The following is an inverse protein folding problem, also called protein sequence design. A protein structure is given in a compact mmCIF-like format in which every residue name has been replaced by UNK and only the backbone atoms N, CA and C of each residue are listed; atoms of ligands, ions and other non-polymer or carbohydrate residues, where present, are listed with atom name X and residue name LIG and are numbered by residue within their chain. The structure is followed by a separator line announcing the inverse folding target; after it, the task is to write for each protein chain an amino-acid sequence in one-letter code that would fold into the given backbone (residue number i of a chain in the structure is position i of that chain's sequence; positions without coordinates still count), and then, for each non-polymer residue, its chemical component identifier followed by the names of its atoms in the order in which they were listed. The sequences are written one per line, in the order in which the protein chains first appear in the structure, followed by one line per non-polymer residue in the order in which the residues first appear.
data_IF_548175204908
#
_entry.id   IF_548175204908
#
_cell.length_a   1.000
_cell.length_b   1.000
_cell.length_c   1.000
_cell.angle_alpha   90.00
_cell.angle_beta   90.00
_cell.angle_gamma   90.00
#
_symmetry.space_group_name_H-M   'P 1'
#
loop_
_entity.id
_entity.type
_entity.pdbx_description
1 polymer ?
#
# COMPACT_ATOMS: atom_id res chain seq x y z
N UNK A 1 16.75 -10.20 16.28
CA UNK A 1 15.82 -9.56 15.09
C UNK A 1 14.65 -10.27 13.96
N UNK A 2 14.19 -9.30 13.12
CA UNK A 2 13.28 -9.80 11.99
C UNK A 2 13.56 -9.71 10.67
N UNK A 3 13.54 -10.90 10.46
CA UNK A 3 13.85 -10.99 9.08
C UNK A 3 12.64 -11.26 8.02
N UNK A 4 12.28 -9.96 7.55
CA UNK A 4 10.76 -9.52 6.72
C UNK A 4 11.12 -9.76 4.98
N UNK A 5 12.24 -10.54 4.63
CA UNK A 5 12.67 -10.74 3.36
C UNK A 5 13.36 -11.86 3.29
N UNK A 6 13.14 -13.21 2.94
CA UNK A 6 13.46 -14.23 2.59
C UNK A 6 12.83 -15.47 2.07
N UNK A 7 13.79 -16.04 1.55
CA UNK A 7 13.05 -17.44 0.09
C UNK A 7 13.63 -18.85 0.97
N UNK A 8 12.87 -18.96 2.06
CA UNK A 8 13.10 -20.42 2.41
C UNK A 8 12.11 -21.52 2.16
N UNK A 9 10.68 -21.07 1.79
CA UNK A 9 9.75 -22.29 1.55
C UNK A 9 10.31 -23.10 0.39
N UNK A 10 10.42 -24.22 0.66
CA UNK A 10 11.01 -25.19 -0.61
C UNK A 10 10.59 -25.41 -1.92
N UNK A 11 10.82 -25.42 -2.63
CA UNK A 11 10.74 -25.71 -4.38
C UNK A 11 9.77 -24.46 -4.95
N UNK A 12 9.27 -23.46 -4.41
CA UNK A 12 8.76 -23.00 -4.98
C UNK A 12 8.65 -21.57 -6.09
N UNK A 13 10.51 -21.51 -5.57
CA UNK A 13 11.06 -20.56 -6.02
C UNK A 13 12.65 -20.53 -6.28
N UNK A 14 13.27 -19.73 -6.79
CA UNK A 14 14.88 -19.53 -6.96
C UNK A 14 15.59 -19.62 -5.62
N UNK A 15 15.00 -19.58 -4.45
CA UNK A 15 14.71 -20.14 -3.04
C UNK A 15 15.81 -21.68 -2.60
N UNK A 16 15.03 -21.99 -1.55
CA UNK A 16 15.42 -23.23 -0.75
C UNK A 16 14.90 -24.53 -2.01
N UNK A 17 15.77 -25.32 -2.24
CA UNK A 17 15.25 -26.69 -3.07
C UNK A 17 14.64 -27.32 -2.32
N UNK A 18 14.67 -27.80 -1.54
CA UNK A 18 14.05 -28.54 -0.33
C UNK A 18 13.96 -28.85 0.69
N UNK A 19 13.08 -29.69 1.16
CA UNK A 19 12.75 -29.20 2.92
C UNK A 19 14.09 -29.32 3.76
N UNK A 20 15.68 -30.15 3.74
CA UNK A 20 16.44 -30.28 4.28
C UNK A 20 17.04 -28.71 4.05
N UNK A 21 17.39 -28.33 2.61
CA UNK A 21 17.57 -26.84 2.67
C UNK A 21 16.99 -26.27 3.42
N UNK A 22 15.73 -26.10 3.40
CA UNK A 22 15.01 -25.33 4.22
C UNK A 22 14.99 -25.09 5.63
N UNK A 23 15.24 -26.17 5.99
CA UNK A 23 15.33 -26.43 8.04
C UNK A 23 17.20 -25.62 7.92
N UNK A 24 18.23 -26.18 6.94
CA UNK A 24 19.38 -25.81 7.64
C UNK A 24 19.27 -24.16 7.34
N UNK A 25 18.49 -23.55 6.28
CA UNK A 25 18.51 -22.02 6.62
C UNK A 25 17.80 -21.48 7.32
N UNK A 26 17.17 -22.17 8.07
CA UNK A 26 16.04 -21.73 9.36
C UNK A 26 16.78 -22.02 10.50
N UNK A 27 18.01 -22.75 10.74
CA UNK A 27 18.68 -22.93 11.67
C UNK A 27 20.40 -22.29 11.85
N UNK A 28 20.52 -21.63 10.32
CA UNK A 28 21.24 -20.68 10.13
C UNK A 28 20.48 -19.64 10.59
N UNK A 29 19.84 -19.20 10.13
CA UNK A 29 19.15 -17.78 10.37
C UNK A 29 18.67 -17.75 11.98
N UNK A 30 18.74 -18.50 12.88
CA UNK A 30 18.20 -18.58 13.93
C UNK A 30 19.65 -18.17 14.47
N UNK A 31 20.48 -19.19 14.46
CA UNK A 31 22.23 -19.18 15.12
C UNK A 31 22.60 -17.46 14.68
N UNK A 32 22.45 -16.83 13.66
CA UNK A 32 22.43 -15.58 13.03
C UNK A 32 21.53 -14.74 14.10
N UNK A 33 20.97 -15.03 15.05
CA UNK A 33 20.25 -14.24 15.80
C UNK A 33 18.79 -13.96 15.54
N UNK A 34 18.00 -14.03 14.07
CA UNK A 34 16.97 -13.99 13.69
C UNK A 34 15.58 -14.81 14.66
N UNK A 35 14.72 -14.41 15.14
CA UNK A 35 13.89 -14.96 16.44
C UNK A 35 12.21 -15.15 15.15
N UNK A 36 12.20 -13.89 14.60
CA UNK A 36 10.97 -13.59 13.76
C UNK A 36 10.93 -13.57 12.24
N UNK A 37 10.36 -13.91 11.60
CA UNK A 37 10.30 -14.32 10.01
C UNK A 37 8.84 -13.57 9.09
N UNK A 38 9.03 -12.77 7.81
CA UNK A 38 8.18 -12.95 7.06
C UNK A 38 8.63 -13.86 6.08
N UNK A 39 7.72 -15.16 5.52
CA UNK A 39 8.37 -15.72 4.61
C UNK A 39 8.38 -15.37 3.42
N UNK A 40 8.52 -14.82 2.35
CA UNK A 40 8.17 -13.97 0.89
C UNK A 40 8.28 -14.82 -0.21
N UNK A 41 8.55 -15.98 -0.51
CA UNK A 41 8.18 -16.00 -1.71
C UNK A 41 8.31 -15.48 -3.22
N UNK A 42 8.32 -15.26 -3.81
CA UNK A 42 7.78 -14.73 -5.67
C UNK A 42 6.58 -15.11 -5.62
N UNK A 43 6.28 -13.95 -6.26
CA UNK A 43 4.48 -14.10 -6.63
C UNK A 43 4.72 -13.16 -7.66
N UNK A 44 4.30 -13.40 -9.25
CA UNK A 44 3.76 -12.68 -10.08
C UNK A 44 5.37 -13.17 -10.56
N UNK A 45 6.22 -13.72 -10.76
CA UNK A 45 7.77 -13.54 -10.68
C UNK A 45 7.96 -14.78 -12.10
N UNK A 46 8.71 -14.72 -12.54
CA UNK A 46 9.17 -15.81 -13.63
C UNK A 46 9.66 -17.16 -12.98
N UNK A 47 10.51 -17.18 -11.91
CA UNK A 47 10.65 -18.52 -11.11
C UNK A 47 9.70 -19.07 -10.25
N UNK A 48 8.49 -18.13 -9.98
CA UNK A 48 7.18 -18.94 -9.49
C UNK A 48 6.01 -18.71 -10.40
N UNK A 49 5.72 -20.16 -10.35
CA UNK A 49 4.32 -20.09 -11.37
C UNK A 49 3.30 -20.72 -10.41
N UNK A 50 3.77 -20.74 -8.96
CA UNK A 50 2.00 -20.95 -7.86
C UNK A 50 1.28 -19.90 -7.93
N UNK A 51 -0.15 -19.99 -7.80
CA UNK A 51 -0.74 -19.38 -7.31
C UNK A 51 -0.99 -18.50 -5.85
N UNK A 52 -1.41 -18.01 -5.14
CA UNK A 52 -1.07 -17.28 -4.33
C UNK A 52 -1.24 -18.01 -3.17
N UNK A 53 -2.66 -18.70 -3.81
CA UNK A 53 -3.49 -19.63 -2.51
C UNK A 53 -2.64 -21.13 -2.30
N UNK A 54 -1.79 -21.66 -4.00
CA UNK A 54 -1.13 -22.38 -3.45
C UNK A 54 0.18 -21.97 -2.52
N UNK A 55 1.21 -20.87 -2.92
CA UNK A 55 1.63 -20.28 -2.06
C UNK A 55 1.98 -20.59 -0.57
N UNK A 56 0.11 -20.11 -0.31
CA UNK A 56 -0.01 -19.68 1.16
C UNK A 56 -0.31 -21.48 1.99
N UNK A 57 -0.84 -22.26 0.86
CA UNK A 57 -0.85 -23.44 1.62
C UNK A 57 0.52 -24.33 1.74
N UNK A 58 1.62 -23.84 1.17
CA UNK A 58 3.20 -24.54 0.77
C UNK A 58 3.37 -23.70 2.59
N UNK A 59 3.40 -22.74 2.68
CA UNK A 59 3.48 -21.86 3.97
C UNK A 59 3.27 -22.87 5.58
N UNK A 60 1.96 -23.02 5.43
CA UNK A 60 1.52 -23.86 6.21
C UNK A 60 1.68 -25.23 6.80
N UNK A 61 1.87 -25.52 5.23
CA UNK A 61 2.71 -27.20 5.21
C UNK A 61 4.07 -26.75 6.03
N UNK A 62 5.07 -25.94 5.51
CA UNK A 62 6.14 -25.56 6.36
C UNK A 62 6.39 -25.41 7.62
N UNK A 63 5.47 -25.04 8.04
CA UNK A 63 5.23 -24.60 9.42
C UNK A 63 4.74 -26.08 10.31
N UNK A 64 4.11 -26.41 9.61
CA UNK A 64 3.37 -27.86 10.62
C UNK A 64 4.99 -28.73 10.18
N UNK A 65 5.75 -28.98 9.48
CA UNK A 65 6.90 -29.32 9.45
C UNK A 65 7.82 -29.35 10.24
N UNK A 66 8.18 -27.99 10.48
CA UNK A 66 9.40 -26.96 11.23
C UNK A 66 8.50 -26.63 12.65
N UNK A 67 7.45 -27.11 13.30
CA UNK A 67 7.01 -26.64 14.33
C UNK A 67 7.98 -26.14 15.68
N UNK A 68 9.00 -27.42 15.53
CA UNK A 68 9.79 -27.24 16.47
C UNK A 68 11.28 -25.67 16.22
N UNK A 69 11.09 -25.06 15.59
CA UNK A 69 11.71 -24.13 14.74
C UNK A 69 10.77 -23.01 14.84
N UNK A 70 9.96 -23.04 14.19
CA UNK A 70 8.97 -22.19 13.46
C UNK A 70 7.41 -22.20 14.08
N UNK A 71 6.86 -21.38 14.47
CA UNK A 71 5.19 -21.35 14.63
C UNK A 71 4.64 -20.08 14.12
N UNK A 72 2.93 -20.02 14.08
CA UNK A 72 2.42 -18.69 14.26
C UNK A 72 2.65 -17.33 14.95
N UNK A 73 3.60 -17.89 15.97
CA UNK A 73 3.63 -16.61 17.10
C UNK A 73 4.99 -15.71 16.34
N UNK A 74 5.44 -16.48 15.99
CA UNK A 74 6.87 -15.76 15.32
C UNK A 74 6.90 -15.81 13.89
N UNK A 75 6.26 -16.45 13.12
CA UNK A 75 6.13 -16.55 11.37
C UNK A 75 4.62 -15.68 10.62
N UNK A 76 4.86 -14.93 10.21
CA UNK A 76 3.95 -14.53 8.84
C UNK A 76 4.42 -14.87 7.70
N UNK A 77 3.21 -14.75 7.18
CA UNK A 77 2.65 -15.77 5.34
C UNK A 77 3.07 -14.23 4.71
N UNK A 78 3.62 -14.01 3.46
CA UNK A 78 3.66 -12.69 2.73
C UNK A 78 4.25 -12.76 1.62
N UNK A 79 4.69 -12.59 0.41
CA UNK A 79 5.28 -12.77 -0.94
C UNK A 79 6.29 -11.38 -1.00
N UNK A 80 7.17 -11.60 -1.96
CA UNK A 80 8.21 -10.67 -2.81
C UNK A 80 7.16 -10.51 -4.01
N UNK A 81 6.11 -9.69 -4.55
CA UNK A 81 5.67 -9.30 -5.73
C UNK A 81 6.34 -8.69 -6.44
N UNK A 82 6.93 -9.39 -7.98
CA UNK A 82 7.09 -8.70 -8.88
C UNK A 82 6.30 -8.05 -9.77
N UNK A 83 6.49 -6.37 -9.89
CA UNK A 83 5.76 -5.71 -10.75
C UNK A 83 5.59 -5.06 -11.53
N UNK A 84 5.05 -5.86 -12.52
CA UNK A 84 4.90 -5.39 -14.17
C UNK A 84 3.62 -4.20 -14.48
N UNK A 85 3.76 -3.46 -15.56
CA UNK A 85 2.03 -3.23 -16.29
C UNK A 85 0.90 -4.34 -16.08
N UNK A 86 1.03 -5.47 -16.31
CA UNK A 86 0.33 -6.40 -16.20
C UNK A 86 -0.49 -7.02 -14.81
N UNK A 87 0.53 -6.81 -13.53
CA UNK A 87 0.01 -6.67 -12.63
C UNK A 87 -0.96 -5.87 -12.10
N UNK A 88 -0.68 -4.16 -12.68
CA UNK A 88 -1.08 -2.98 -12.06
C UNK A 88 -2.37 -3.44 -12.56
N UNK A 89 -2.39 -3.96 -13.83
CA UNK A 89 -3.68 -4.29 -14.25
C UNK A 89 -4.91 -4.69 -13.78
N UNK A 90 -4.12 -5.98 -13.43
CA UNK A 90 -4.48 -7.38 -12.72
C UNK A 90 -5.30 -6.90 -11.12
N UNK A 91 -4.60 -5.60 -10.56
CA UNK A 91 -4.66 -5.15 -9.08
C UNK A 91 -6.55 -5.31 -9.00
N UNK A 92 -7.26 -4.33 -10.07
CA UNK A 92 -8.68 -4.61 -10.12
C UNK A 92 -9.44 -5.80 -10.14
N UNK A 93 -9.21 -6.66 -10.20
CA UNK A 93 -9.38 -8.45 -10.47
C UNK A 93 -9.43 -9.52 -9.32
N UNK A 94 -8.24 -8.38 -8.45
CA UNK A 94 -7.94 -9.48 -7.35
C UNK A 94 -8.60 -9.56 -6.38
N UNK A 95 -9.32 -10.82 -5.55
CA UNK A 95 -10.00 -10.87 -4.57
C UNK A 95 -9.22 -10.52 -3.32
N UNK A 96 -8.06 -10.94 -3.01
CA UNK A 96 -7.29 -10.23 -2.25
C UNK A 96 -6.19 -9.68 -2.69
N UNK A 97 -5.35 -8.80 -2.44
CA UNK A 97 -4.11 -8.54 -2.17
C UNK A 97 -2.97 -9.12 -1.86
N UNK A 98 -1.91 -9.33 -2.75
CA UNK A 98 -1.06 -10.42 -1.82
C UNK A 98 0.12 -9.46 -0.96
N UNK A 99 -0.58 -9.28 0.49
CA UNK A 99 -0.39 -8.25 1.29
C UNK A 99 0.62 -9.46 2.69
N UNK A 100 1.21 -8.84 3.43
CA UNK A 100 2.00 -9.93 4.41
C UNK A 100 0.62 -10.24 5.21
N UNK A 101 0.42 -11.18 5.90
CA UNK A 101 -0.61 -11.33 6.71
C UNK A 101 -0.59 -10.79 7.64
N UNK A 102 -1.99 -10.18 7.91
CA UNK A 102 -2.57 -9.56 9.10
C UNK A 102 -1.76 -8.10 8.74
N UNK A 103 -1.54 -7.85 7.70
CA UNK A 103 -1.20 -6.24 7.40
C UNK A 103 -1.56 -5.62 6.11
N UNK A 104 -1.06 -4.31 6.11
CA UNK A 104 -1.47 -3.67 4.30
C UNK A 104 -0.18 -4.28 3.75
N UNK A 105 1.16 -4.36 4.16
CA UNK A 105 2.50 -3.96 3.97
C UNK A 105 2.02 -4.99 2.38
N UNK A 106 2.88 -4.34 1.70
CA UNK A 106 3.22 -5.49 0.38
C UNK A 106 5.01 -5.22 -0.32
N UNK A 107 5.52 -6.23 -0.10
CA UNK A 107 7.11 -6.66 -0.50
C UNK A 107 6.67 -6.50 -1.99
N UNK A 108 7.37 -5.15 -2.58
CA UNK A 108 7.57 -5.22 -4.31
C UNK A 108 9.06 -5.01 -4.73
N UNK A 109 8.86 -5.91 -5.48
CA UNK A 109 10.05 -5.41 -6.71
C UNK A 109 9.66 -5.25 -7.84
N UNK A 110 10.77 -4.31 -9.03
CA UNK A 110 10.65 -4.31 -10.17
C UNK A 110 11.97 -4.93 -10.95
N UNK A 111 11.96 -5.25 -12.06
CA UNK A 111 13.27 -5.20 -13.15
C UNK A 111 13.93 -4.01 -12.97
N UNK A 112 15.23 -4.92 -12.46
CA UNK A 112 16.70 -3.84 -12.44
C UNK A 112 16.59 -2.86 -13.13
N UNK A 113 16.24 -2.48 -14.42
CA UNK A 113 15.92 -1.54 -15.44
C UNK A 113 15.05 -0.92 -15.79
N UNK A 114 13.82 -1.47 -14.79
CA UNK A 114 12.51 -0.23 -14.66
C UNK A 114 13.15 1.29 -14.53
N UNK A 115 12.36 1.49 -15.24
CA UNK A 115 12.25 3.30 -15.12
C UNK A 115 11.98 3.89 -13.50
N UNK A 116 12.15 5.35 -13.41
CA UNK A 116 12.17 6.03 -12.39
C UNK A 116 10.40 5.89 -11.76
N UNK A 117 9.84 6.63 -13.15
CA UNK A 117 8.74 6.82 -13.33
C UNK A 117 7.33 5.48 -13.16
N UNK A 118 7.70 4.64 -13.78
CA UNK A 118 7.01 2.89 -13.71
C UNK A 118 7.37 2.65 -11.85
N UNK A 119 8.05 2.93 -11.23
CA UNK A 119 8.13 2.58 -10.39
C UNK A 119 7.79 3.61 -9.07
N UNK A 120 7.86 4.92 -9.47
CA UNK A 120 6.64 5.77 -9.02
C UNK A 120 5.17 5.80 -8.71
N UNK A 121 4.98 5.65 -9.76
CA UNK A 121 3.33 5.27 -10.63
C UNK A 121 2.52 3.95 -9.61
N UNK A 122 3.49 3.11 -10.43
CA UNK A 122 3.50 1.36 -9.22
C UNK A 122 2.82 1.93 -7.77
N UNK A 123 4.03 2.10 -7.37
CA UNK A 123 4.32 2.26 -5.94
C UNK A 123 2.90 3.32 -5.44
N UNK A 124 2.66 4.33 -6.10
CA UNK A 124 1.68 5.58 -5.78
C UNK A 124 0.36 4.34 -5.90
N UNK A 125 -0.69 3.76 -7.47
CA UNK A 125 -1.11 3.16 -7.00
C UNK A 125 -1.57 1.98 -6.07
N UNK A 126 -0.25 1.48 -5.40
CA UNK A 126 -0.76 1.28 -4.40
C UNK A 126 -1.14 1.63 -3.10
N UNK A 127 -0.39 2.48 -3.10
CA UNK A 127 -0.99 3.11 -1.51
C UNK A 127 -1.83 4.03 -1.86
N UNK A 128 -2.57 4.30 -3.05
CA UNK A 128 -4.43 4.81 -3.25
C UNK A 128 -5.06 3.42 -2.85
N UNK A 129 -4.45 2.72 -3.00
CA UNK A 129 -5.62 1.03 -2.55
C UNK A 129 -5.33 0.34 -1.05
N UNK A 130 -4.82 1.48 -0.03
CA UNK A 130 -4.45 1.30 1.17
C UNK A 130 -3.09 0.27 1.69
N UNK A 131 -2.46 0.04 0.55
CA UNK A 131 -1.53 -0.96 0.69
C UNK A 131 -0.28 0.47 1.15
N UNK A 132 0.67 -0.62 1.76
CA UNK A 132 1.91 0.24 2.16
C UNK A 132 3.40 -0.28 1.96
N UNK A 133 3.60 -0.22 0.24
CA UNK A 133 4.27 -0.81 -0.09
C UNK A 133 5.62 -0.93 0.43
N UNK A 134 6.88 -1.35 0.47
CA UNK A 134 8.20 -1.65 0.80
C UNK A 134 8.40 -2.33 -0.23
N UNK A 135 9.81 -1.40 -0.84
CA UNK A 135 10.75 -1.14 -1.96
C UNK A 135 11.50 -2.61 -1.68
N UNK A 136 11.58 -3.95 -2.36
CA UNK A 136 12.52 -4.56 -1.98
C UNK A 136 14.03 -4.02 -2.71
N UNK A 137 15.00 -4.01 -1.78
CA UNK A 137 16.73 -4.57 -2.34
C UNK A 137 17.16 -2.82 -3.41
N UNK A 138 16.72 -1.88 -2.57
CA UNK A 138 16.70 -0.35 -3.53
C UNK A 138 17.79 -0.30 -4.23
N UNK A 139 18.73 -0.77 -3.31
CA UNK A 139 20.29 -1.19 -4.05
C UNK A 139 20.65 -1.51 -5.44
N UNK A 140 19.37 -2.69 -5.98
CA UNK A 140 19.43 -3.25 -7.46
C UNK A 140 18.87 -2.84 -8.85
N UNK A 141 18.31 -1.32 -8.08
CA UNK A 141 17.70 -0.63 -9.69
C UNK A 141 19.19 0.26 -9.62
N UNK A 142 19.19 -0.09 -11.20
CA UNK A 142 20.46 0.70 -11.75
C UNK A 142 19.70 2.12 -11.71
N UNK A 143 18.33 2.39 -12.21
CA UNK A 143 18.50 4.00 -12.37
C UNK A 143 18.15 4.92 -10.52
N UNK A 144 18.04 3.68 -9.77
CA UNK A 144 17.58 4.32 -7.84
C UNK A 144 19.16 4.35 -7.59
N UNK A 145 20.10 3.90 -7.60
CA UNK A 145 21.36 3.53 -7.83
C UNK A 145 22.10 4.92 -8.05
N UNK A 146 22.23 5.48 -8.98
CA UNK A 146 22.46 6.75 -9.91
C UNK A 146 21.87 8.40 -9.12
N UNK A 147 20.52 7.82 -8.56
CA UNK A 147 19.84 9.03 -7.76
C UNK A 147 19.17 8.48 -6.68
N UNK A 148 20.06 8.59 -5.85
CA UNK A 148 19.78 8.12 -4.07
C UNK A 148 18.69 9.34 -3.88
N UNK A 149 18.53 10.42 -4.09
CA UNK A 149 17.50 11.48 -4.21
C UNK A 149 16.19 10.70 -4.85
N UNK A 150 15.94 9.87 -5.45
CA UNK A 150 14.47 9.16 -6.34
C UNK A 150 14.13 8.49 -4.94
N UNK A 151 15.31 8.37 -4.28
CA UNK A 151 14.87 6.71 -3.33
C UNK A 151 13.94 7.98 -2.13
N UNK A 152 15.19 8.82 -1.79
CA UNK A 152 14.47 9.62 -0.77
C UNK A 152 13.56 10.01 -1.64
N UNK A 153 12.42 10.84 -2.24
CA UNK A 153 11.67 10.82 -2.84
C UNK A 153 10.33 10.04 -2.70
N UNK A 154 10.80 8.69 -2.67
CA UNK A 154 9.78 7.37 -2.67
C UNK A 154 9.77 7.26 -1.23
N UNK A 155 10.82 7.49 -0.41
CA UNK A 155 10.76 7.48 0.98
C UNK A 155 9.15 8.52 1.62
N UNK A 156 9.36 9.68 1.31
CA UNK A 156 9.05 10.61 1.38
C UNK A 156 7.81 10.68 0.95
N UNK A 157 7.41 9.92 0.27
CA UNK A 157 5.64 10.00 -0.33
C UNK A 157 5.41 8.51 0.37
N UNK A 158 5.84 7.91 1.38
CA UNK A 158 5.27 6.93 2.21
C UNK A 158 5.44 5.68 1.97
N UNK A 159 6.25 5.22 0.74
CA UNK A 159 7.11 4.47 0.65
C UNK A 159 7.95 3.23 1.58
N UNK A 160 8.64 2.22 2.34
CA UNK A 160 9.35 1.66 2.93
C UNK A 160 10.18 1.05 2.07
N UNK A 161 11.60 1.86 2.29
CA UNK A 161 12.97 0.97 2.00
C UNK A 161 13.36 -0.07 2.36
N UNK A 162 13.75 -0.99 1.77
CA UNK A 162 14.89 -1.94 1.94
C UNK A 162 15.79 -2.48 1.11
N UNK A 163 16.97 -2.33 2.08
CA UNK A 163 18.33 -2.61 1.84
C UNK A 163 18.47 -4.37 2.17
N UNK A 164 19.19 -5.03 1.23
CA UNK A 164 19.86 -6.70 1.42
C UNK A 164 21.07 -6.58 2.28
N UNK A 165 20.95 -7.22 3.60
CA UNK A 165 21.70 -7.61 4.58
C UNK A 165 23.51 -7.87 3.57
N UNK A 166 23.20 -8.46 2.55
CA UNK A 166 24.09 -8.88 1.97
C UNK A 166 25.05 -7.79 1.55
N UNK A 167 24.43 -6.83 0.91
CA UNK A 167 24.73 -5.46 0.12
C UNK A 167 25.40 -5.10 1.28
N UNK A 168 25.27 -5.05 2.53
CA UNK A 168 26.12 -4.08 3.80
C UNK A 168 27.44 -4.93 3.87
N UNK A 169 26.89 -6.09 4.25
CA UNK A 169 28.61 -7.18 4.41
C UNK A 169 29.20 -6.92 3.18
N UNK A 170 29.02 -6.69 2.00
CA UNK A 170 29.92 -6.96 0.80
C UNK A 170 30.84 -5.53 0.89
N UNK A 171 29.92 -4.82 1.51
CA UNK A 171 30.29 -3.13 0.96
C UNK A 171 29.91 -2.48 -0.65
N UNK A 172 29.72 -3.69 -1.37
CA UNK A 172 29.60 -2.85 -2.81
C UNK A 172 28.79 -1.66 -2.86
N UNK A 173 28.12 -1.82 -2.62
CA UNK A 173 26.62 -0.54 -2.48
C UNK A 173 27.09 0.46 -1.13
N UNK A 174 27.89 0.11 -0.49
CA UNK A 174 28.44 1.27 0.42
C UNK A 174 27.91 3.13 0.37
N UNK A 175 28.95 3.42 -0.67
CA UNK A 175 28.43 4.59 -0.81
C UNK A 175 27.23 5.46 -0.53
N UNK A 176 26.27 4.73 -1.74
CA UNK A 176 24.77 4.36 -1.87
C UNK A 176 24.30 4.44 -0.77
N UNK A 177 24.28 3.27 0.15
CA UNK A 177 23.31 3.08 1.32
C UNK A 177 23.73 4.22 2.65
N UNK A 178 25.41 5.05 2.35
CA UNK A 178 25.59 5.77 2.97
C UNK A 178 24.91 6.59 2.83
N UNK A 179 24.34 7.64 1.76
CA UNK A 179 23.69 8.51 1.46
C UNK A 179 22.29 8.03 1.61
N UNK A 180 21.38 7.14 1.97
CA UNK A 180 20.50 6.72 1.93
C UNK A 180 19.72 6.73 3.79
N UNK A 181 21.07 6.18 4.30
CA UNK A 181 20.81 6.39 5.96
C UNK A 181 21.22 7.28 6.42
N UNK A 182 21.84 8.40 5.44
CA UNK A 182 22.12 10.26 5.99
C UNK A 182 21.18 11.05 5.24
N UNK A 183 19.91 10.59 4.52
CA UNK A 183 18.87 10.56 4.40
C UNK A 183 17.51 10.48 5.43
N UNK A 184 18.07 9.53 6.15
CA UNK A 184 16.80 8.85 6.70
C UNK A 184 16.10 8.11 6.10
N UNK A 185 16.55 7.44 4.61
CA UNK A 185 15.55 6.97 4.12
C UNK A 185 15.41 5.30 3.70
N UNK A 186 16.07 4.90 4.84
CA UNK A 186 16.12 2.89 4.82
C UNK A 186 15.15 2.65 6.21
N UNK A 187 14.37 2.32 5.97
CA UNK A 187 13.64 1.52 6.82
C UNK A 187 13.64 0.15 7.54
N UNK A 188 13.80 -0.73 6.50
CA UNK A 188 14.36 -1.80 7.05
C UNK A 188 15.21 -3.06 6.44
N UNK A 189 16.25 -3.64 7.16
CA UNK A 189 17.50 -4.41 6.28
C UNK A 189 16.82 -5.87 6.72
N UNK A 190 16.44 -6.44 5.25
CA UNK A 190 16.15 -7.78 5.48
C UNK A 190 17.17 -8.84 4.62
N UNK A 191 17.57 -10.10 4.97
CA UNK A 191 18.62 -10.78 4.61
C UNK A 191 18.45 -11.56 3.30
N UNK A 192 17.42 -11.47 2.08
CA UNK A 192 17.10 -11.51 0.83
C UNK A 192 17.51 -12.83 0.82
N UNK A 193 17.84 -14.07 1.42
CA UNK A 193 18.26 -15.19 1.98
C UNK A 193 17.45 -16.31 0.60
N UNK A 194 18.30 -17.21 0.19
CA UNK A 194 18.31 -18.19 -0.74
C UNK A 194 18.70 -19.31 -0.39
N UNK A 195 19.90 -18.96 -0.42
CA UNK A 195 20.57 -20.44 -0.08
C UNK A 195 21.96 -20.41 0.88
N UNK A 196 22.54 -21.62 1.20
CA UNK A 196 23.63 -21.63 2.12
C UNK A 196 24.93 -21.35 1.85
N UNK A 197 24.71 -20.84 0.64
CA UNK A 197 26.29 -20.56 -0.14
C UNK A 197 26.40 -18.72 -0.28
N UNK A 198 25.66 -18.88 -1.34
CA UNK A 198 25.67 -17.18 -2.42
C UNK A 198 25.21 -16.57 -2.07
N UNK A 199 24.06 -16.41 -1.36
CA UNK A 199 23.00 -15.58 -0.59
C UNK A 199 22.06 -16.16 0.39
N UNK A 200 22.74 -16.08 1.57
CA UNK A 200 23.16 -16.48 3.10
C UNK A 200 22.35 -15.30 3.78
N UNK A 201 21.14 -15.93 4.31
CA UNK A 201 21.00 -14.97 5.42
C UNK A 201 22.02 -14.29 6.24
N UNK A 202 22.55 -13.37 6.03
CA UNK A 202 23.71 -12.94 7.10
C UNK A 202 23.55 -11.54 7.89
N UNK A 203 22.69 -11.50 8.59
CA UNK A 203 21.61 -10.24 9.54
C UNK A 203 22.34 -9.90 10.46
N UNK A 204 22.91 -10.98 11.16
CA UNK A 204 23.86 -10.01 12.23
C UNK A 204 25.18 -9.57 11.48
N UNK A 205 26.06 -9.79 11.27
CA UNK A 205 27.45 -9.49 10.66
C UNK A 205 26.50 -7.57 9.81
N UNK A 206 25.67 -7.50 9.50
CA UNK A 206 24.96 -6.44 8.81
C UNK A 206 24.96 -5.46 9.85
N UNK A 207 23.97 -5.97 10.97
CA UNK A 207 23.59 -5.34 12.08
C UNK A 207 24.97 -4.46 12.74
N UNK A 208 26.07 -5.59 12.94
CA UNK A 208 27.13 -5.37 13.65
C UNK A 208 28.05 -4.49 12.70
N UNK A 209 27.60 -4.26 11.58
CA UNK A 209 28.58 -3.56 10.20
C UNK A 209 27.52 -2.33 10.49
N UNK A 210 26.98 -1.64 10.68
CA UNK A 210 25.37 -1.15 10.96
C UNK A 210 25.91 0.12 12.28
N UNK A 211 25.98 -0.95 13.51
CA UNK A 211 26.08 -0.73 14.89
C UNK A 211 27.50 0.07 14.82
N UNK A 212 28.36 -0.38 14.42
CA UNK A 212 30.19 0.20 13.99
C UNK A 212 30.03 1.30 12.80
N UNK A 213 29.26 1.54 12.22
CA UNK A 213 28.96 2.86 11.36
C UNK A 213 28.55 4.26 11.18
N UNK A 214 27.48 3.54 12.17
CA UNK A 214 26.49 4.77 12.98
C UNK A 214 26.53 4.49 14.64
N UNK A 215 25.53 3.58 14.71
CA UNK A 215 25.49 3.42 16.18
C UNK A 215 24.10 2.56 16.47
N UNK A 216 24.38 1.81 17.66
CA UNK A 216 23.40 0.42 18.30
C UNK A 216 21.75 0.85 18.12
N UNK A 217 21.72 2.17 17.70
CA UNK A 217 20.11 2.62 17.69
C UNK A 217 19.76 2.54 16.50
N UNK A 218 20.76 2.99 15.19
CA UNK A 218 20.55 3.10 13.91
C UNK A 218 20.03 1.20 13.68
N UNK A 219 21.41 0.70 14.56
CA UNK A 219 20.74 -0.56 14.14
C UNK A 219 19.39 -1.83 14.63
N UNK A 220 18.88 -1.39 15.30
CA UNK A 220 18.19 -1.70 16.53
C UNK A 220 16.88 -1.28 15.65
N UNK A 221 16.55 0.02 15.10
CA UNK A 221 15.84 1.16 14.18
C UNK A 221 15.47 -0.31 12.98
N UNK A 222 16.48 -0.66 12.05
CA UNK A 222 16.65 -0.73 11.11
C UNK A 222 16.44 -2.91 11.05
N UNK A 223 16.92 -3.41 12.20
CA UNK A 223 16.52 -5.11 12.62
C UNK A 223 15.77 -5.26 13.38
N UNK A 224 14.76 -4.31 14.24
CA UNK A 224 14.32 -4.84 14.89
C UNK A 224 13.21 -4.26 14.86
N UNK A 225 13.05 -2.64 15.14
CA UNK A 225 12.28 -1.70 15.62
C UNK A 225 11.00 -1.57 14.88
N UNK A 226 11.38 -1.53 13.52
CA UNK A 226 10.92 -0.80 11.86
C UNK A 226 10.45 -2.40 11.82
N UNK A 227 10.54 -3.33 11.61
CA UNK A 227 10.59 -4.70 10.79
C UNK A 227 9.34 -5.39 12.16
N UNK A 228 9.65 -4.98 13.67
CA UNK A 228 8.21 -5.11 14.37
C UNK A 228 7.24 -4.64 14.05
N UNK A 229 7.10 -3.33 13.43
CA UNK A 229 5.85 -2.81 13.15
C UNK A 229 5.10 -3.46 12.30
N UNK A 230 6.18 -4.00 10.94
CA UNK A 230 6.06 -4.50 9.59
C UNK A 230 5.54 -5.89 10.09
N UNK A 231 6.01 -6.63 11.04
CA UNK A 231 5.87 -8.11 11.41
C UNK A 231 4.30 -8.04 12.11
N UNK A 232 4.31 -6.79 12.68
CA UNK A 232 3.04 -6.95 13.58
C UNK A 232 1.60 -6.54 12.81
N UNK A 233 1.37 -5.88 11.58
CA UNK A 233 0.77 -4.42 10.70
C UNK A 233 0.68 -3.73 11.76
N UNK A 234 1.31 -3.16 12.29
CA UNK A 234 0.92 -1.57 12.78
C UNK A 234 1.64 -0.86 12.00
N UNK A 235 0.96 0.56 11.74
CA UNK A 235 1.60 1.62 11.17
C UNK A 235 2.71 2.47 11.87
N UNK A 236 3.93 2.26 10.73
CA UNK A 236 4.69 3.02 10.53
C UNK A 236 5.08 4.56 10.28
N UNK A 237 4.98 5.14 11.34
CA UNK A 237 5.21 6.54 10.91
C UNK A 237 6.94 6.44 11.19
N UNK A 238 7.95 7.18 9.80
CA UNK A 238 9.06 7.29 9.50
C UNK A 238 8.93 8.87 10.71
N UNK A 239 10.28 8.97 11.63
CA UNK A 239 10.52 9.66 12.63
C UNK A 239 11.65 10.96 11.42
N UNK A 240 10.99 11.93 11.56
CA UNK A 240 11.44 13.41 10.39
C UNK A 240 12.74 13.47 10.89
N UNK A 241 13.84 14.20 9.93
CA UNK A 241 14.84 14.22 10.70
C UNK A 241 15.08 15.93 10.42
N UNK A 242 15.50 15.82 11.53
CA UNK A 242 16.17 17.45 11.85
C UNK A 242 17.04 18.31 10.98
N UNK A 243 17.42 17.86 9.83
CA UNK A 243 17.96 18.61 8.49
C UNK A 243 16.63 18.78 7.02
N UNK A 244 16.23 20.03 7.84
CA UNK A 244 16.20 20.88 6.76
C UNK A 244 15.22 22.23 7.38
N UNK A 245 15.71 23.77 7.61
CA UNK A 245 14.97 24.66 7.48
C UNK A 245 13.82 24.75 6.05
N UNK A 246 12.88 24.66 6.24
CA UNK A 246 11.97 25.00 4.80
C UNK A 246 10.76 24.28 5.59
N UNK A 247 10.24 25.30 6.74
CA UNK A 247 9.19 25.23 7.49
C UNK A 247 7.83 25.80 6.90
N UNK A 248 8.12 27.06 6.74
CA UNK A 248 6.55 27.32 6.02
C UNK A 248 5.96 26.72 5.26
N UNK A 249 6.80 25.63 3.97
CA UNK A 249 6.18 25.07 2.85
C UNK A 249 5.73 24.09 2.94
N UNK A 250 5.90 23.51 3.73
CA UNK A 250 5.35 21.75 3.53
C UNK A 250 3.55 22.10 4.58
N UNK A 251 3.37 22.72 5.35
CA UNK A 251 1.94 23.57 6.03
C UNK A 251 1.27 24.02 4.58
N UNK A 252 1.84 25.12 4.10
CA UNK A 252 1.04 26.12 3.10
C UNK A 252 0.93 24.83 1.83
N UNK A 253 1.37 24.11 1.49
CA UNK A 253 1.18 22.72 0.88
C UNK A 253 0.08 21.65 0.94
N UNK A 254 0.19 21.44 1.54
CA UNK A 254 -1.06 20.81 2.13
C UNK A 254 -1.96 21.45 2.04
N UNK A 255 -2.44 22.65 2.67
CA UNK A 255 -3.62 23.62 3.29
C UNK A 255 -3.97 24.15 1.82
N UNK A 256 -3.27 24.54 0.54
CA UNK A 256 -3.62 25.14 -0.48
C UNK A 256 -3.90 23.64 -1.44
N UNK A 257 -3.12 22.90 -1.14
CA UNK A 257 -3.98 21.42 -1.85
C UNK A 257 -5.20 21.21 -1.79
N UNK A 258 -5.87 20.80 -0.61
CA UNK A 258 -6.55 20.23 -0.16
C UNK A 258 -8.08 21.99 -0.32
N UNK A 259 -7.29 22.98 -0.33
CA UNK A 259 -8.47 24.30 -0.74
C UNK A 259 -9.00 24.04 -2.50
N UNK A 260 -7.83 23.73 -2.87
CA UNK A 260 -8.16 23.39 -4.30
C UNK A 260 -9.35 22.56 -4.60
N UNK A 261 -8.75 21.04 -4.13
CA UNK A 261 -9.85 20.23 -4.20
C UNK A 261 -11.53 20.77 -3.93
N UNK A 262 -11.59 21.14 -3.09
CA UNK A 262 -12.87 21.74 -2.36
C UNK A 262 -13.42 22.67 -3.26
N UNK A 263 -12.21 24.12 -4.41
CA UNK A 263 -12.44 24.74 -5.60
C UNK A 263 -13.15 24.05 -6.29
N UNK A 264 -12.57 23.22 -6.81
CA UNK A 264 -12.92 22.41 -8.08
C UNK A 264 -14.56 21.22 -7.72
N UNK A 265 -14.86 20.87 -6.77
CA UNK A 265 -16.01 20.50 -6.09
C UNK A 265 -17.04 21.48 -6.54
N UNK A 266 -16.73 22.71 -5.98
CA UNK A 266 -17.67 23.94 -6.95
C UNK A 266 -18.08 24.22 -8.30
N UNK A 267 -16.54 23.77 -8.88
CA UNK A 267 -16.57 24.36 -10.00
C UNK A 267 -17.05 22.96 -11.02
N UNK A 268 -16.89 21.74 -10.43
CA UNK A 268 -17.84 20.46 -10.89
C UNK A 268 -19.27 20.45 -10.95
N UNK A 269 -19.88 21.40 -10.39
CA UNK A 269 -21.36 21.98 -10.44
C UNK A 269 -21.58 21.96 -11.96
N UNK A 270 -22.90 21.16 -12.67
CA UNK A 270 -23.35 21.70 -13.70
C UNK A 270 -23.15 20.88 -14.58
N UNK A 271 -22.81 19.63 -15.21
CA UNK A 271 -23.08 19.18 -16.55
C UNK A 271 -24.35 19.81 -17.22
N UNK A 272 -24.35 20.55 -18.58
CA UNK A 272 -24.89 20.97 -19.22
C UNK A 272 -26.06 19.83 -19.70
N UNK A 273 -27.14 19.68 -18.52
CA UNK A 273 -28.19 18.80 -19.12
C UNK A 273 -27.61 17.20 -19.64
N UNK A 274 -27.16 16.23 -19.01
CA UNK A 274 -26.90 14.80 -19.36
C UNK A 274 -28.09 14.26 -19.17
N UNK A 275 -29.17 14.09 -19.69
CA UNK A 275 -30.45 13.27 -19.46
C UNK A 275 -30.12 11.90 -18.78
N UNK A 276 -31.18 11.83 -17.92
CA UNK A 276 -30.94 10.89 -16.65
C UNK A 276 -31.34 8.82 -17.48
N UNK A 277 -31.69 9.43 -19.19
CA UNK A 277 -31.72 8.53 -19.90
C UNK A 277 -30.23 7.42 -20.47
N UNK A 278 -29.59 8.65 -19.81
CA UNK A 278 -27.92 8.02 -20.42
C UNK A 278 -26.70 7.13 -18.99
N UNK A 279 -27.61 7.10 -17.85
CA UNK A 279 -26.93 6.68 -16.61
C UNK A 279 -27.78 5.45 -16.36
N UNK A 280 -28.31 4.45 -17.12
CA UNK A 280 -28.81 3.00 -16.77
C UNK A 280 -27.63 2.51 -17.00
N UNK A 281 -27.48 1.04 -16.30
CA UNK A 281 -26.63 -0.01 -17.07
C UNK A 281 -27.45 -0.29 -18.20
N UNK A 282 -26.65 -0.81 -19.22
CA UNK A 282 -27.21 -1.19 -20.11
C UNK A 282 -27.15 -2.97 -20.21
N UNK A 283 -28.70 -3.49 -20.17
CA UNK A 283 -29.12 -4.76 -19.62
C UNK A 283 -28.85 -5.23 -21.03
N UNK A 284 -27.91 -6.50 -21.24
CA UNK A 284 -27.51 -6.82 -22.08
C UNK A 284 -29.12 -8.10 -22.60
N UNK A 285 -29.69 -7.70 -23.56
CA UNK A 285 -30.90 -8.90 -24.24
C UNK A 285 -30.22 -9.97 -24.86
N UNK A 286 -30.50 -11.10 -24.50
CA UNK A 286 -30.24 -12.11 -24.66
C UNK A 286 -31.21 -12.35 -26.16
N UNK A 287 -30.77 -11.97 -27.34
CA UNK A 287 -31.55 -12.54 -28.60
C UNK A 287 -32.03 -13.66 -28.65
N UNK A 288 -33.30 -14.40 -27.98
CA UNK A 288 -33.56 -15.38 -28.09
C UNK A 288 -34.79 -15.74 -29.95
N UNK A 289 -33.81 -16.45 -30.55
CA UNK A 289 -34.47 -16.48 -32.41
C UNK A 289 -35.65 -17.15 -32.04
N UNK A 290 -36.26 -16.72 -31.87
CA UNK A 290 -37.84 -17.73 -32.41
C UNK A 290 -38.03 -18.45 -33.76
N UNK A 291 -38.39 -19.16 -34.33
CA UNK A 291 -39.07 -19.29 -35.52
C UNK A 291 -40.08 -20.86 -34.87
N UNK A 292 -41.35 -20.42 -35.59
CA UNK A 292 -42.48 -20.50 -35.67
C UNK A 292 -42.22 -21.44 -37.01
N UNK A 293 -43.06 -22.08 -37.40
CA UNK A 293 -44.40 -22.92 -37.44
C UNK A 293 -44.14 -24.54 -37.79
N UNK A 294 -44.61 -25.82 -37.77
CA UNK A 294 -46.30 -25.36 -37.87
C UNK A 294 -46.67 -27.10 -37.81
N UNK A 295 -48.00 -27.16 -37.87
CA UNK A 295 -49.04 -28.49 -38.15
C UNK A 295 -49.46 -29.33 -36.76
N UNK A 296 -50.75 -29.34 -36.95
CA UNK A 296 -51.98 -30.11 -36.44
C UNK A 296 -52.24 -31.36 -36.17
N UNK A 297 -52.87 -32.29 -35.23
CA UNK A 297 -53.64 -32.61 -35.63
C UNK A 297 -54.66 -32.99 -34.25
N UNK A 298 -56.01 -32.90 -34.70
CA UNK A 298 -57.04 -32.99 -33.55
C UNK A 298 -56.96 -34.52 -33.26
N UNK A 299 -57.28 -34.99 -32.46
CA UNK A 299 -58.91 -36.03 -31.70
C UNK A 299 -59.04 -36.46 -29.93
N UNK A 300 -60.41 -35.99 -29.64
CA UNK A 300 -60.95 -36.35 -28.87
C UNK A 300 -60.27 -37.87 -27.77
N UNK A 301 -61.12 -37.68 -26.74
CA UNK A 301 -61.71 -38.88 -25.56
C UNK A 301 -60.88 -39.07 -24.54
N UNK A 302 -61.75 -38.26 -23.29
CA UNK A 302 -62.46 -38.47 -22.12
C UNK A 302 -61.87 -39.40 -21.15
N UNK A 303 -62.23 -39.31 -19.53
CA UNK A 303 -62.37 -39.76 -18.15
C UNK A 303 -60.98 -39.72 -17.68
N UNK A 304 -60.75 -40.47 -16.35
CA UNK A 304 -61.82 -39.89 -15.35
C UNK A 304 -60.43 -38.83 -13.74
N UNK A 305 -60.89 -38.63 -12.97
CA UNK A 305 -59.80 -38.24 -12.01
C UNK A 305 -59.48 -38.94 -11.13
N UNK A 306 -57.82 -38.48 -10.75
CA UNK A 306 -57.68 -39.22 -9.59
C UNK A 306 -57.21 -38.36 -8.38
N UNK A 307 -57.68 -38.52 -7.01
CA UNK A 307 -57.49 -37.91 -5.81
C UNK A 307 -55.82 -38.00 -5.20
N UNK A 308 -54.74 -37.06 -4.94
CA UNK A 308 -53.77 -37.79 -3.66
C UNK A 308 -53.42 -36.14 -3.67
N UNK A 309 -53.70 -36.02 -2.55
CA UNK A 309 -53.47 -35.15 -0.86
C UNK A 309 -52.43 -33.88 -1.10
N UNK A 310 -52.30 -33.10 -0.72
CA UNK A 310 -52.14 -31.83 -0.57
C UNK A 310 -50.87 -31.72 -0.14
N UNK A 311 -49.37 -30.87 -1.03
CA UNK A 311 -48.15 -31.21 -0.18
C UNK A 311 -48.46 -29.11 -0.29
N UNK A 312 -47.68 -28.98 1.42
CA UNK A 312 -47.91 -27.53 1.27
C UNK A 312 -46.76 -27.28 0.82
N UNK A 313 -46.87 -26.51 -0.20
CA UNK A 313 -45.79 -25.08 -0.65
C UNK A 313 -46.12 -24.27 -0.10
N UNK A 314 -45.04 -23.45 1.09
CA UNK A 314 -44.86 -22.44 1.59
C UNK A 314 -44.18 -21.26 0.80
N UNK A 315 -44.68 -20.44 -0.04
CA UNK A 315 -44.16 -19.54 -0.96
C UNK A 315 -43.29 -18.62 -0.09
N UNK A 316 -41.80 -19.27 0.15
CA UNK A 316 -41.10 -18.41 0.83
C UNK A 316 -41.30 -16.96 -0.16
N UNK A 317 -41.90 -16.14 -0.01
CA UNK A 317 -41.47 -14.54 -0.72
C UNK A 317 -39.91 -14.76 -0.19
N UNK A 318 -38.95 -14.15 -1.56
CA UNK A 318 -37.82 -13.85 -1.06
C UNK A 318 -38.13 -12.06 -1.23
N UNK A 319 -37.59 -11.72 -0.15
CA UNK A 319 -37.78 -10.31 0.33
C UNK A 319 -36.32 -9.82 -0.63
N UNK A 320 -36.56 -9.60 -1.62
CA UNK A 320 -35.42 -9.03 -2.23
C UNK A 320 -35.41 -7.58 -1.81
N UNK A 321 -34.63 -6.88 -0.80
CA UNK A 321 -34.88 -5.79 -0.66
C UNK A 321 -33.83 -5.33 -1.47
N UNK A 322 -34.59 -3.91 -2.54
CA UNK A 322 -34.11 -3.73 -3.65
C UNK A 322 -32.84 -3.06 -2.80
N UNK A 323 -31.79 -3.17 -3.30
CA UNK A 323 -30.67 -2.38 -2.10
C UNK A 323 -30.69 -0.85 -2.58
N UNK A 324 -31.37 -0.05 -1.69
CA UNK A 324 -30.93 1.63 -1.86
C UNK A 324 -30.01 1.72 -2.93
N UNK A 325 -30.18 2.68 -3.82
CA UNK A 325 -29.10 2.69 -4.93
C UNK A 325 -29.12 4.32 -4.60
N UNK A 326 -27.77 5.61 -4.07
CA UNK A 326 -28.44 6.79 -3.88
C UNK A 326 -27.80 7.35 -5.12
N UNK A 327 -28.63 8.59 -5.66
CA UNK A 327 -28.70 9.35 -6.61
C UNK A 327 -27.10 9.61 -6.93
N UNK A 328 -26.30 9.84 -7.91
CA UNK A 328 -25.07 9.86 -8.09
C UNK A 328 -24.38 11.40 -7.43
N UNK A 329 -25.51 12.24 -7.79
CA UNK A 329 -25.60 12.92 -6.89
C UNK A 329 -25.43 13.47 -5.56
N UNK A 330 -26.02 12.75 -5.06
CA UNK A 330 -26.44 12.44 -3.68
C UNK A 330 -24.49 11.96 -2.80
N UNK A 331 -24.19 11.09 -3.54
CA UNK A 331 -23.05 10.58 -3.62
C UNK A 331 -21.80 11.38 -3.63
N UNK A 332 -21.85 12.20 -4.61
CA UNK A 332 -20.91 13.69 -4.64
C UNK A 332 -21.10 14.96 -3.49
N UNK A 333 -22.19 14.73 -3.21
CA UNK A 333 -22.34 15.78 -2.03
C UNK A 333 -21.84 15.30 -0.76
N UNK A 334 -21.93 14.03 -0.78
CA UNK A 334 -21.14 13.34 0.75
C UNK A 334 -19.91 13.59 0.84
N UNK A 335 -19.44 13.09 -0.64
CA UNK A 335 -17.68 13.29 -0.60
C UNK A 335 -17.67 14.77 -0.65
N UNK A 336 -18.13 15.36 -1.08
CA UNK A 336 -17.78 17.11 -0.89
C UNK A 336 -17.90 17.50 0.59
N UNK A 337 -19.02 17.06 1.13
CA UNK A 337 -18.88 17.74 1.95
C UNK A 337 -17.70 16.87 3.35
N UNK A 338 -17.39 16.02 3.26
CA UNK A 338 -16.29 15.08 4.17
C UNK A 338 -14.94 15.94 3.63
N UNK A 339 -14.52 15.71 1.85
CA UNK A 339 -13.52 17.31 1.80
C UNK A 339 -13.68 18.26 2.08
N UNK A 340 -14.52 19.25 2.52
CA UNK A 340 -14.64 20.40 3.32
C UNK A 340 -14.47 20.30 4.53
N UNK A 341 -14.95 19.01 5.06
CA UNK A 341 -14.18 19.39 6.80
C UNK A 341 -13.56 18.87 6.96
N UNK A 342 -12.64 18.00 6.27
CA UNK A 342 -10.87 17.80 6.02
C UNK A 342 -10.67 19.16 6.07
N UNK A 343 -10.83 19.70 4.71
CA UNK A 343 -10.43 21.49 5.19
C UNK A 343 -10.48 22.12 5.68
N UNK A 344 -11.37 21.86 7.07
CA UNK A 344 -11.64 23.07 7.61
C UNK A 344 -11.05 22.74 8.89
N UNK A 345 -10.93 21.04 8.92
CA UNK A 345 -10.15 20.60 9.99
C UNK A 345 -8.52 20.83 9.93
N UNK A 346 -7.83 20.70 8.81
CA UNK A 346 -6.64 21.27 8.11
C UNK A 346 -6.56 22.67 8.65
N UNK A 347 -7.18 23.35 8.38
CA UNK A 347 -6.80 24.60 8.61
C UNK A 347 -6.80 25.09 10.08
N UNK A 348 -7.82 25.12 10.67
CA UNK A 348 -7.37 24.98 12.26
C UNK A 348 -6.27 24.25 12.80
N UNK A 349 -5.75 23.53 12.29
CA UNK A 349 -4.58 22.95 12.60
C UNK A 349 -3.35 23.67 12.32
N UNK A 350 -3.10 23.81 11.34
CA UNK A 350 -2.37 24.77 10.80
C UNK A 350 -1.90 26.00 11.23
N UNK A 351 -3.42 26.75 11.21
CA UNK A 351 -3.52 28.01 12.08
C UNK A 351 -3.07 28.01 13.41
N UNK A 352 -3.51 26.97 14.06
CA UNK A 352 -2.47 26.65 15.75
C UNK A 352 -1.40 26.68 15.78
N UNK A 353 -1.12 25.43 14.99
CA UNK A 353 0.90 25.67 14.41
C UNK A 353 1.75 26.76 14.64
N UNK A 354 0.95 27.56 13.62
CA UNK A 354 1.01 28.82 12.90
C UNK A 354 1.32 29.99 14.40
N UNK A 355 0.20 30.25 14.84
CA UNK A 355 0.08 30.94 16.26
C UNK A 355 1.32 29.85 17.29
N UNK A 356 1.20 29.05 17.56
CA UNK A 356 2.14 28.72 18.74
C UNK A 356 3.66 28.56 17.99
N UNK A 357 4.20 28.90 16.86
CA UNK A 357 5.45 28.84 16.77
C UNK A 357 6.07 30.75 16.84
N UNK A 358 4.36 31.29 16.61
CA UNK A 358 4.58 32.84 16.72
C UNK A 358 4.79 33.25 17.78
N UNK A 359 4.41 32.33 19.19
CA UNK A 359 3.85 32.79 20.47
C UNK A 359 5.49 32.05 21.31
N UNK A 360 5.75 31.18 21.06
CA UNK A 360 7.13 30.59 21.25
C UNK A 360 8.45 31.47 20.54
N UNK A 361 8.20 31.93 19.45
CA UNK A 361 9.48 33.01 19.03
C UNK A 361 9.33 34.60 20.01
N UNK A 362 7.91 34.67 20.03
CA UNK A 362 8.18 36.24 20.83
C UNK A 362 8.18 36.46 22.52
N UNK A 363 7.77 35.12 22.64
CA UNK A 363 7.42 35.34 24.66
C UNK A 363 8.62 34.26 24.80
N UNK A 364 9.50 33.01 24.42
CA UNK A 364 9.97 32.36 24.90
C UNK A 364 11.84 33.00 24.77
N UNK A 365 12.53 33.14 25.81
CA UNK A 365 13.74 34.18 25.76
C UNK A 365 14.64 33.08 25.65
N UNK A 366 14.49 32.07 26.62
CA UNK A 366 15.51 30.95 26.68
C UNK A 366 15.71 30.18 25.42
N UNK A 367 16.53 30.24 24.66
CA UNK A 367 17.03 30.36 23.58
C UNK A 367 16.99 28.59 23.28
N UNK A 368 17.43 28.00 24.01
CA UNK A 368 17.60 26.23 24.01
C UNK A 368 16.26 25.57 23.78
N UNK A 369 15.43 25.99 25.35
CA UNK A 369 14.17 25.82 25.12
C UNK A 369 12.99 26.26 23.74
N UNK A 370 13.01 27.53 23.15
CA UNK A 370 13.13 28.11 22.50
C UNK A 370 12.99 27.07 20.94
N UNK A 371 14.08 26.78 20.73
CA UNK A 371 15.02 25.43 19.66
C UNK A 371 13.84 24.42 19.84
N UNK A 372 13.77 24.03 20.96
CA UNK A 372 13.40 22.39 21.08
C UNK A 372 11.64 22.75 20.56
N UNK A 373 11.08 23.60 21.68
CA UNK A 373 9.90 23.83 20.57
C UNK A 373 9.62 23.58 19.67
N UNK A 374 10.27 24.85 18.67
CA UNK A 374 10.15 25.37 17.09
C UNK A 374 10.61 23.58 16.53
N UNK A 375 11.27 22.78 16.72
CA UNK A 375 11.44 21.61 16.56
C UNK A 375 10.57 20.33 16.90
N UNK A 376 9.61 20.65 17.73
CA UNK A 376 8.51 19.87 17.91
C UNK A 376 7.34 20.11 17.36
N UNK A 377 7.22 21.34 17.15
CA UNK A 377 6.04 22.03 16.01
C UNK A 377 6.69 21.77 14.47
N UNK A 378 8.15 21.24 14.68
CA UNK A 378 8.14 20.87 13.44
C UNK A 378 8.21 19.23 12.56
N UNK A 379 7.92 18.71 13.85
CA UNK A 379 7.56 17.48 13.72
C UNK A 379 6.05 17.40 13.67
N UNK A 380 5.50 18.01 14.30
CA UNK A 380 3.84 17.89 14.58
C UNK A 380 3.47 18.23 12.96
N UNK A 381 3.47 19.24 12.70
CA UNK A 381 3.84 19.93 10.95
C UNK A 381 3.94 19.10 9.72
N UNK A 382 4.81 18.10 10.06
CA UNK A 382 5.08 16.93 9.32
C UNK A 382 4.43 15.27 9.38
N UNK A 383 3.91 15.32 10.74
CA UNK A 383 2.96 14.48 10.97
C UNK A 383 1.64 15.03 10.67
N UNK A 384 1.23 15.99 10.59
CA UNK A 384 0.01 16.72 9.72
C UNK A 384 -0.04 16.42 8.35
N UNK A 385 1.14 16.73 7.77
CA UNK A 385 1.29 16.56 6.36
C UNK A 385 0.69 15.28 5.95
N UNK A 386 1.23 14.26 6.93
CA UNK A 386 1.35 12.96 6.52
C UNK A 386 -0.20 12.39 6.76
N UNK A 387 -0.70 12.56 8.26
CA UNK A 387 -1.69 12.71 7.92
C UNK A 387 -2.95 13.01 7.03
N UNK A 388 -2.68 14.33 6.45
CA UNK A 388 -2.95 15.12 5.43
C UNK A 388 -3.66 14.54 4.32
N UNK A 389 -2.64 13.70 3.35
CA UNK A 389 -2.25 12.87 2.45
C UNK A 389 -3.15 11.99 2.65
N UNK A 390 -2.96 11.07 4.15
CA UNK A 390 -3.94 10.15 4.13
C UNK A 390 -5.51 9.91 4.11
N UNK A 391 -5.86 11.13 5.16
CA UNK A 391 -7.34 11.54 4.99
C UNK A 391 -7.71 11.79 4.19
N UNK A 392 -7.01 12.85 2.79
CA UNK A 392 -7.34 12.53 1.97
C UNK A 392 -7.88 11.49 0.83
N UNK A 393 -6.90 10.99 0.69
CA UNK A 393 -6.46 9.46 -0.04
C UNK A 393 -7.72 8.48 0.15
N UNK A 394 -7.82 8.49 1.81
CA UNK A 394 -9.22 7.79 1.91
C UNK A 394 -10.57 8.10 1.87
N UNK A 395 -10.75 9.54 2.14
CA UNK A 395 -11.80 10.06 1.41
C UNK A 395 -12.09 9.54 0.20
N UNK A 396 -10.95 9.95 -0.72
CA UNK A 396 -11.02 9.60 -2.41
C UNK A 396 -11.32 8.30 -2.63
N UNK A 397 -11.06 7.66 -1.88
CA UNK A 397 -10.63 5.72 -1.93
C UNK A 397 -12.01 5.46 -1.47
N UNK A 398 -12.67 5.94 -0.33
CA UNK A 398 -14.03 5.61 0.07
C UNK A 398 -14.72 6.35 -1.25
N UNK A 399 -14.83 6.97 -2.02
CA UNK A 399 -15.31 7.85 -2.79
C UNK A 399 -15.48 7.01 -4.24
N UNK A 400 -13.94 6.74 -4.37
CA UNK A 400 -14.32 5.41 -5.38
C UNK A 400 -14.96 4.13 -5.26
N UNK A 401 -15.02 3.85 -4.04
CA UNK A 401 -15.33 2.62 -4.09
C UNK A 401 -17.03 2.57 -3.84
N UNK A 402 -17.78 3.54 -3.09
CA UNK A 402 -18.78 3.68 -3.73
C UNK A 402 -19.55 4.01 -4.54
N UNK A 403 -18.60 4.56 -5.30
CA UNK A 403 -19.40 5.28 -6.69
C UNK A 403 -19.18 3.42 -7.97
N UNK A 404 -18.27 2.60 -7.49
CA UNK A 404 -18.10 1.25 -8.17
C UNK A 404 -18.73 0.26 -7.82
N UNK A 405 -19.39 0.34 -6.43
CA UNK A 405 -20.38 -0.45 -6.18
C UNK A 405 -22.02 -0.31 -6.66
N UNK A 406 -22.36 1.45 -6.64
CA UNK A 406 -23.28 1.71 -7.44
C UNK A 406 -22.96 1.63 -9.28
N UNK A 407 -21.76 1.23 -9.10
CA UNK A 407 -21.80 1.19 -11.12
C UNK A 407 -21.68 2.71 -11.66
N UNK A 408 -21.43 3.86 -11.17
CA UNK A 408 -21.21 4.83 -11.80
C UNK A 408 -19.84 5.72 -12.10
N UNK A 409 -19.80 6.30 -13.06
CA UNK A 409 -18.43 6.79 -13.35
C UNK A 409 -17.45 6.88 -12.15
N UNK A 410 -16.46 6.55 -12.54
CA UNK A 410 -15.35 7.28 -11.48
C UNK A 410 -14.51 8.40 -11.47
N UNK A 411 -14.55 8.63 -12.99
CA UNK A 411 -13.74 9.58 -13.51
C UNK A 411 -13.77 11.37 -12.88
N UNK A 412 -14.47 11.53 -12.13
CA UNK A 412 -14.63 12.44 -10.74
C UNK A 412 -13.73 12.66 -9.85
N UNK A 413 -13.11 11.07 -9.50
CA UNK A 413 -12.40 10.90 -8.30
C UNK A 413 -10.96 10.59 -8.60
N UNK A 414 -10.92 10.57 -10.30
CA UNK A 414 -9.35 10.48 -11.02
C UNK A 414 -9.30 11.88 -11.42
N UNK A 415 -10.17 12.99 -11.64
CA UNK A 415 -9.92 14.40 -11.68
C UNK A 415 -9.62 15.04 -10.34
N UNK A 416 -10.15 14.47 -9.10
CA UNK A 416 -9.99 15.07 -7.86
C UNK A 416 -8.84 14.60 -7.74
N UNK A 417 -8.00 13.72 -7.48
CA UNK A 417 -6.66 12.92 -6.98
C UNK A 417 -5.56 13.86 -7.66
N UNK A 418 -6.03 13.85 -9.43
CA UNK A 418 -4.76 14.14 -10.11
C UNK A 418 -4.41 15.95 -9.83
N UNK A 419 -6.07 16.15 -9.75
CA UNK A 419 -5.89 18.07 -9.17
C UNK A 419 -5.23 17.87 -7.46
N UNK A 420 -5.48 17.24 -6.90
CA UNK A 420 -5.07 17.41 -5.62
C UNK A 420 -3.18 17.12 -5.51
N UNK A 421 -2.87 15.86 -6.43
CA UNK A 421 -0.91 16.47 -6.94
C UNK A 421 -0.57 17.25 -7.58
N UNK A 422 -1.52 17.79 -8.74
CA UNK A 422 -0.80 18.97 -9.46
C UNK A 422 -0.79 20.27 -8.59
N UNK A 423 -1.80 20.65 -7.42
CA UNK A 423 -1.33 21.60 -6.86
C UNK A 423 -0.55 21.41 -5.80
N UNK A 424 -0.48 20.09 -5.33
CA UNK A 424 0.57 19.78 -4.20
C UNK A 424 1.79 19.70 -4.92
N UNK A 425 2.34 19.37 -6.20
CA UNK A 425 3.38 19.53 -6.80
C UNK A 425 4.16 20.85 -7.20
N UNK A 426 3.04 21.61 -7.88
CA UNK A 426 2.64 22.97 -8.15
C UNK A 426 3.25 24.06 -6.79
N UNK A 427 2.51 23.77 -6.03
CA UNK A 427 3.04 24.03 -4.63
C UNK A 427 4.79 23.81 -4.46
N UNK A 428 4.63 23.25 -4.20
CA UNK A 428 6.30 22.40 -3.66
C UNK A 428 7.08 22.96 -4.61
N UNK A 429 6.79 23.55 -6.01
CA UNK A 429 7.51 23.60 -6.66
C UNK A 429 7.94 25.49 -6.92
N UNK A 430 6.89 25.61 -6.35
CA UNK A 430 6.75 27.58 -6.75
C UNK A 430 7.56 27.81 -4.89
N UNK A 431 7.32 26.88 -4.22
CA UNK A 431 8.56 27.64 -2.66
C UNK A 431 9.80 26.55 -2.81
N UNK A 432 10.16 26.15 -3.76
CA UNK A 432 11.08 25.38 -4.22
C UNK A 432 12.34 26.54 -4.86
N UNK A 433 11.29 27.44 -5.96
CA UNK A 433 11.93 28.55 -6.96
C UNK A 433 12.04 30.15 -6.31
N UNK A 434 11.55 30.25 -5.19
CA UNK A 434 12.04 31.18 -4.39
C UNK A 434 13.05 30.78 -3.61
N UNK A 435 13.51 29.98 -3.30
CA UNK A 435 14.74 29.74 -2.38
C UNK A 435 15.84 29.75 -3.39
#
# INVERSE_FOLDING_TARGET
MIDSHVHIIPGVDDGAKNTEQSKEMLEMASTDGINRWIFTPHYNHLCCQLSYDALKAKYHAFLAEHASIITSENTRFGVEVYVDEAFLISLNHLSELPTFENSNYMLVEFSRDSKFEMIQEALYELRIRGVSPILAHVEMYTELLKSPEKVKWLSDEGTLIQVSASSIVRGKYRTFINKLIKFNAIDVVASDGHNLTSRKPVMKDAYVTIAKMYDEAWARRLFVETPSLVFKGEHYVRPLTATRKKWPIKVAVSFLAVMAIVLLGFSVQKPQAISEAAMMPQTTEVQGTETEAEMAHALDVTTDPVDTEPQEESSEAQNTSLEYMPPYDGILDKYEQKLMALQNQYTEDVERLFEDVQNTRNFIVDKDKRSALIEAYMIEAGELETKCDYDVYAVLYDFQNELERFKYPVGVVEKLRAKYHQVKEETKQTFLGEL
#
